data_IF_768371290151
#
_entry.id   IF_768371290151
#
_cell.length_a   1.000
_cell.length_b   1.000
_cell.length_c   1.000
_cell.angle_alpha   90.00
_cell.angle_beta   90.00
_cell.angle_gamma   90.00
#
_symmetry.space_group_name_H-M   'P 1'
#
loop_
_entity.id
_entity.type
_entity.pdbx_description
1 polymer ?
#
# COMPACT_ATOMS: atom_id res chain seq x y z
N UNK A 1 27.99 5.20 2.82
CA UNK A 1 28.37 3.57 2.73
C UNK A 1 28.19 3.08 0.90
N UNK A 2 29.68 2.73 1.08
CA UNK A 2 30.21 2.33 -0.68
C UNK A 2 29.65 0.87 -1.03
N UNK A 3 29.08 0.35 -2.49
CA UNK A 3 28.42 -0.47 -3.01
C UNK A 3 29.55 -1.69 -2.51
N UNK A 4 30.97 -1.59 -2.44
CA UNK A 4 31.51 -2.16 -2.35
C UNK A 4 31.93 -2.66 -0.65
N UNK A 5 32.03 -2.05 0.07
CA UNK A 5 31.22 -1.97 1.99
C UNK A 5 29.86 -2.97 2.05
N UNK A 6 28.88 -2.74 0.90
CA UNK A 6 28.07 -3.83 0.90
C UNK A 6 28.51 -5.08 0.51
N UNK A 7 28.77 -5.38 -0.29
CA UNK A 7 29.51 -6.23 -1.13
C UNK A 7 30.01 -7.27 0.18
N UNK A 8 31.14 -6.50 0.40
CA UNK A 8 32.01 -7.63 1.75
C UNK A 8 31.14 -7.91 2.86
N UNK A 9 30.39 -7.31 3.45
CA UNK A 9 29.26 -7.97 4.63
C UNK A 9 28.67 -8.44 4.02
N UNK A 10 27.65 -8.42 3.15
CA UNK A 10 26.64 -9.61 2.56
C UNK A 10 27.96 -11.22 2.74
N UNK A 11 28.99 -10.76 1.48
CA UNK A 11 29.87 -12.07 0.92
C UNK A 11 31.10 -12.61 2.37
N UNK A 12 31.27 -11.80 3.41
CA UNK A 12 31.65 -12.35 4.74
C UNK A 12 30.75 -12.67 5.52
N UNK A 13 29.04 -12.89 5.69
CA UNK A 13 28.28 -12.87 6.01
C UNK A 13 27.66 -14.29 5.53
N UNK A 14 27.60 -14.18 4.08
CA UNK A 14 27.42 -15.51 3.30
C UNK A 14 28.16 -16.30 3.66
N UNK A 15 29.92 -16.82 3.32
CA UNK A 15 31.09 -17.07 3.66
C UNK A 15 30.62 -17.96 5.41
N UNK A 16 30.21 -16.47 6.27
CA UNK A 16 30.24 -17.41 7.34
C UNK A 16 29.35 -18.50 8.34
N UNK A 17 27.75 -18.57 7.38
CA UNK A 17 26.84 -19.35 7.36
C UNK A 17 27.14 -20.60 6.65
N UNK A 18 28.01 -20.65 5.53
CA UNK A 18 28.56 -21.62 4.95
C UNK A 18 29.25 -22.51 5.72
N UNK A 19 30.73 -21.87 6.13
CA UNK A 19 31.26 -22.66 7.04
C UNK A 19 30.94 -22.92 8.67
N UNK A 20 30.15 -22.20 8.95
CA UNK A 20 29.67 -22.49 10.65
C UNK A 20 28.47 -23.60 10.74
N UNK A 21 27.49 -23.71 9.19
CA UNK A 21 26.13 -23.92 9.46
C UNK A 21 25.99 -25.04 8.83
N UNK A 22 27.25 -25.25 7.74
CA UNK A 22 27.42 -26.47 6.49
C UNK A 22 26.21 -26.39 5.32
N UNK A 23 25.77 -25.01 5.49
CA UNK A 23 24.56 -24.55 4.51
C UNK A 23 25.32 -24.72 2.69
N UNK A 24 24.71 -25.11 2.28
CA UNK A 24 25.12 -25.66 0.62
C UNK A 24 24.55 -23.95 -0.15
N UNK A 25 25.79 -23.59 -0.64
CA UNK A 25 25.11 -22.20 -1.34
C UNK A 25 24.25 -21.69 -1.94
N UNK A 26 23.42 -23.93 -2.74
CA UNK A 26 22.18 -23.57 -3.03
C UNK A 26 21.10 -23.06 -1.95
N UNK A 27 21.32 -23.43 -0.87
CA UNK A 27 20.01 -23.31 -0.21
C UNK A 27 20.26 -22.04 0.09
N UNK A 28 21.42 -21.18 0.57
CA UNK A 28 21.38 -19.93 0.67
C UNK A 28 20.97 -18.74 -0.27
N UNK A 29 21.75 -19.13 -1.65
CA UNK A 29 20.50 -18.44 -2.91
C UNK A 29 19.32 -18.57 -2.58
N UNK A 30 18.46 -20.28 -2.16
CA UNK A 30 16.90 -20.03 -2.31
C UNK A 30 15.83 -19.57 -1.31
N UNK A 31 17.30 -19.24 -0.06
CA UNK A 31 16.45 -18.34 1.00
C UNK A 31 16.06 -17.16 0.63
N UNK A 32 17.60 -16.12 -0.12
CA UNK A 32 17.18 -15.06 -0.22
C UNK A 32 16.11 -14.93 -0.80
N UNK A 33 15.91 -15.38 -2.40
CA UNK A 33 15.30 -15.09 -3.25
C UNK A 33 13.88 -15.97 -2.58
N UNK A 34 13.67 -16.67 -1.92
CA UNK A 34 12.07 -17.07 -0.99
C UNK A 34 11.85 -16.15 -0.34
N UNK A 35 12.96 -15.23 0.47
CA UNK A 35 12.52 -13.49 1.46
C UNK A 35 12.46 -12.47 0.27
N UNK A 36 12.65 -12.41 -0.72
CA UNK A 36 12.09 -11.42 -1.68
C UNK A 36 11.24 -11.51 -2.72
N UNK A 37 11.00 -12.99 -2.82
CA UNK A 37 9.35 -13.17 -3.87
C UNK A 37 8.16 -13.19 -2.71
N UNK A 38 8.59 -13.35 -1.13
CA UNK A 38 8.03 -13.54 -0.16
C UNK A 38 7.24 -11.49 0.25
N UNK A 39 7.97 -11.01 0.21
CA UNK A 39 8.45 -9.26 0.13
C UNK A 39 7.58 -8.86 -0.70
N UNK A 40 7.62 -8.89 -1.91
CA UNK A 40 6.83 -8.77 -3.71
C UNK A 40 5.51 -9.50 -3.46
N UNK A 41 5.23 -10.63 -3.24
CA UNK A 41 4.36 -11.03 -3.29
C UNK A 41 2.84 -10.55 -1.91
N UNK A 42 3.96 -9.86 -0.58
CA UNK A 42 3.13 -9.26 -0.22
C UNK A 42 2.75 -7.74 -0.44
N UNK A 43 4.06 -6.92 -0.90
CA UNK A 43 3.73 -5.47 -1.17
C UNK A 43 2.66 -5.63 -2.24
N UNK A 44 2.53 -6.44 -3.33
CA UNK A 44 1.34 -6.42 -4.38
C UNK A 44 0.00 -7.28 -3.35
N UNK A 45 0.18 -7.46 -2.25
CA UNK A 45 -1.12 -7.74 -1.22
C UNK A 45 -1.69 -7.05 -0.64
N UNK A 46 -0.81 -5.90 0.16
CA UNK A 46 -1.04 -4.53 0.42
C UNK A 46 -1.68 -4.06 -0.44
N UNK A 47 -1.18 -3.65 -1.78
CA UNK A 47 -1.94 -2.99 -2.85
C UNK A 47 -3.23 -2.71 -3.10
N UNK A 48 -3.41 -4.20 -3.39
CA UNK A 48 -4.99 -5.04 -3.42
C UNK A 48 -5.59 -4.34 -1.97
N UNK A 49 -5.43 -4.84 -1.18
CA UNK A 49 -6.23 -4.46 -0.01
C UNK A 49 -6.29 -2.85 0.04
N UNK A 50 -5.56 -2.12 -0.57
CA UNK A 50 -5.67 -0.40 0.15
C UNK A 50 -6.83 -0.27 -1.57
N UNK A 51 -6.02 -0.84 -2.77
CA UNK A 51 -7.37 -0.35 -3.48
C UNK A 51 -8.84 -0.92 -3.30
N UNK A 52 -9.04 -1.76 -2.79
CA UNK A 52 -10.59 -2.18 -2.34
C UNK A 52 -11.12 -1.73 -1.04
N UNK A 53 -10.32 -0.97 -0.17
CA UNK A 53 -10.41 0.09 0.48
C UNK A 53 -10.89 1.07 0.51
N UNK A 54 -10.16 1.78 -0.80
CA UNK A 54 -10.86 3.22 -1.49
C UNK A 54 -11.69 2.92 -2.48
N UNK A 55 -12.12 1.57 -2.94
CA UNK A 55 -13.38 1.93 -3.93
C UNK A 55 -14.43 1.34 -3.01
N UNK A 56 -14.26 0.69 -2.20
CA UNK A 56 -15.25 0.57 -1.24
C UNK A 56 -15.79 1.74 -0.31
N UNK A 57 -15.28 2.70 -0.29
CA UNK A 57 -15.25 4.11 0.64
C UNK A 57 -16.02 4.61 -0.40
N UNK A 58 -15.03 5.03 -1.65
CA UNK A 58 -16.12 5.54 -2.91
C UNK A 58 -17.56 5.06 -3.36
N UNK A 59 -17.31 4.03 -3.00
CA UNK A 59 -18.90 3.23 -3.21
C UNK A 59 -20.16 4.04 -2.31
N UNK A 60 -19.11 3.82 -1.15
CA UNK A 60 -20.43 4.43 -0.01
C UNK A 60 -20.63 5.74 -0.10
N UNK A 61 -19.65 6.41 -0.58
CA UNK A 61 -19.99 7.94 -0.85
C UNK A 61 -20.93 8.25 -2.15
N UNK A 62 -20.47 7.31 -2.76
CA UNK A 62 -21.49 7.50 -4.22
C UNK A 62 -23.12 7.27 -3.69
N UNK A 63 -23.37 6.57 -2.74
CA UNK A 63 -24.74 6.25 -2.19
C UNK A 63 -25.13 7.27 -1.12
N UNK A 64 -24.32 8.13 -0.86
CA UNK A 64 -24.50 9.16 0.26
C UNK A 64 -25.60 10.33 -0.56
N UNK A 65 -26.55 10.46 0.75
CA UNK A 65 -27.29 12.00 0.27
C UNK A 65 -26.31 13.30 0.08
N UNK A 66 -26.75 14.19 -0.48
CA UNK A 66 -26.19 15.31 -0.37
C UNK A 66 -26.01 16.30 0.77
N UNK A 67 -26.43 16.36 1.43
CA UNK A 67 -26.66 16.71 2.58
C UNK A 67 -25.52 15.67 3.26
N UNK A 68 -25.29 14.24 3.43
CA UNK A 68 -24.38 13.54 4.07
C UNK A 68 -23.26 13.72 3.52
N UNK A 69 -22.93 14.07 2.24
CA UNK A 69 -21.72 14.08 1.55
C UNK A 69 -21.13 15.29 1.93
N UNK A 70 -22.12 16.78 2.23
CA UNK A 70 -21.52 18.33 2.74
C UNK A 70 -20.92 18.14 4.63
N UNK A 71 -21.72 16.92 5.09
CA UNK A 71 -21.41 16.70 6.13
C UNK A 71 -20.16 16.21 6.38
N UNK A 72 -19.84 14.62 5.30
CA UNK A 72 -18.48 14.27 5.52
C UNK A 72 -17.73 15.10 5.19
N UNK A 73 -17.62 16.14 4.39
CA UNK A 73 -16.79 16.90 3.97
C UNK A 73 -16.14 17.89 4.78
N UNK A 74 -17.07 18.44 5.63
CA UNK A 74 -16.67 19.55 6.53
C UNK A 74 -16.52 18.88 7.85
N UNK A 75 -17.10 17.79 8.06
CA UNK A 75 -16.73 17.19 9.65
C UNK A 75 -14.87 16.96 9.97
N UNK A 76 -14.64 17.75 10.84
CA UNK A 76 -12.88 17.22 10.90
C UNK A 76 -12.85 16.30 11.71
N UNK A 77 -14.30 15.63 12.54
CA UNK A 77 -13.46 14.14 12.68
C UNK A 77 -13.21 13.09 11.64
N UNK A 78 -13.53 13.32 10.73
CA UNK A 78 -13.39 12.43 9.63
C UNK A 78 -11.70 12.71 8.89
N UNK A 79 -11.71 11.32 8.50
CA UNK A 79 -10.15 11.59 8.00
C UNK A 79 -9.88 11.96 6.70
N UNK A 80 -8.83 12.44 6.50
CA UNK A 80 -8.52 13.58 5.30
C UNK A 80 -9.06 13.58 3.91
N UNK A 81 -8.87 11.71 3.80
CA UNK A 81 -9.21 10.85 2.87
C UNK A 81 -10.64 10.84 2.51
N UNK A 82 -11.45 10.57 3.72
CA UNK A 82 -13.07 10.84 3.56
C UNK A 82 -13.82 11.74 3.19
N UNK A 83 -12.97 13.07 3.65
CA UNK A 83 -12.95 14.60 3.18
C UNK A 83 -13.23 14.90 1.98
N UNK A 84 -11.96 14.41 1.24
CA UNK A 84 -11.55 14.84 -0.36
C UNK A 84 -12.34 13.58 -0.99
N UNK A 85 -12.81 12.35 -0.90
CA UNK A 85 -13.62 11.44 -1.08
C UNK A 85 -14.78 12.18 -1.82
N UNK A 86 -15.38 12.55 0.19
CA UNK A 86 -17.00 13.15 -0.45
C UNK A 86 -16.90 14.18 -1.37
N UNK A 87 -16.36 15.48 -1.14
CA UNK A 87 -15.66 16.88 -1.80
C UNK A 87 -15.78 16.06 -3.79
N UNK A 88 -15.07 15.33 -4.04
CA UNK A 88 -14.72 14.77 -5.12
C UNK A 88 -16.21 14.17 -5.69
N UNK A 89 -16.97 13.65 -4.89
CA UNK A 89 -18.33 13.06 -4.93
C UNK A 89 -19.09 14.23 -5.34
N UNK A 90 -19.29 15.00 -4.35
CA UNK A 90 -20.10 16.51 -4.69
C UNK A 90 -19.89 17.09 -6.05
N UNK A 91 -18.56 17.68 -6.43
CA UNK A 91 -17.85 17.96 -7.35
C UNK A 91 -18.64 17.07 -8.96
N UNK A 92 -18.14 16.27 -9.11
CA UNK A 92 -18.90 14.86 -9.71
C UNK A 92 -20.37 15.37 -10.01
N UNK A 93 -20.92 15.08 -9.12
CA UNK A 93 -22.81 15.47 -9.14
C UNK A 93 -23.11 17.02 -9.73
N UNK A 94 -22.21 17.90 -9.04
CA UNK A 94 -22.42 19.13 -9.75
C UNK A 94 -22.05 19.13 -11.25
N UNK A 95 -20.76 18.64 -11.50
CA UNK A 95 -20.69 18.55 -13.26
C UNK A 95 -21.91 17.88 -14.21
N UNK A 96 -22.49 16.64 -13.43
CA UNK A 96 -23.27 15.63 -14.00
C UNK A 96 -24.67 16.16 -13.76
N UNK A 97 -25.02 17.51 -13.55
CA UNK A 97 -26.48 18.49 -12.89
C UNK A 97 -26.77 17.82 -12.12
N UNK A 98 -26.58 17.15 -11.04
CA UNK A 98 -27.26 16.48 -10.12
C UNK A 98 -27.16 16.78 -8.45
N UNK A 99 -25.92 17.33 -8.66
CA UNK A 99 -25.56 17.76 -7.39
C UNK A 99 -26.69 18.94 -6.92
N UNK A 100 -26.51 19.56 -5.51
CA UNK A 100 -27.54 20.77 -5.26
C UNK A 100 -26.50 22.02 -5.13
N UNK A 101 -27.16 23.05 -4.97
CA UNK A 101 -26.63 24.47 -5.20
C UNK A 101 -26.16 24.19 -3.73
#
# INVERSE_FOLDING_TARGET
MSFLMLVIIVGCGAWFVHWKFKFSWGSIWTSIGTVAFLLVRWAFSQEQEQHRKVSERVRRMSTYSNEELKEHANNFNYSPQERSSATREMKRRRENGTGPF
#
